data_IF_376718832674
#
_entry.id   IF_376718832674
#
_cell.length_a   1.000
_cell.length_b   1.000
_cell.length_c   1.000
_cell.angle_alpha   90.00
_cell.angle_beta   90.00
_cell.angle_gamma   90.00
#
_symmetry.space_group_name_H-M   'P 1'
#
loop_
_entity.id
_entity.type
_entity.pdbx_description
1 polymer ?
#
# COMPACT_ATOMS: atom_id res chain seq x y z
N UNK A 1 25.71 -13.89 -0.38
CA UNK A 1 25.12 -14.08 -1.95
C UNK A 1 26.01 -12.90 -2.47
N UNK A 2 26.80 -13.97 -2.96
CA UNK A 2 27.66 -13.20 -4.03
C UNK A 2 26.54 -12.71 -4.98
N UNK A 3 26.11 -11.63 -5.02
CA UNK A 3 25.38 -11.20 -6.43
C UNK A 3 26.22 -10.33 -7.15
N UNK A 4 26.13 -10.90 -8.49
CA UNK A 4 26.74 -10.51 -9.24
C UNK A 4 26.13 -9.55 -10.24
N UNK A 5 26.27 -7.84 -9.77
CA UNK A 5 25.37 -6.53 -10.34
C UNK A 5 26.15 -6.06 -11.13
N UNK A 6 25.86 -5.76 -12.36
CA UNK A 6 26.47 -5.35 -13.58
C UNK A 6 26.19 -3.94 -14.14
N UNK A 7 24.91 -3.71 -13.60
CA UNK A 7 24.50 -2.03 -13.68
C UNK A 7 23.44 -1.69 -12.74
N UNK A 8 23.11 -0.84 -12.99
CA UNK A 8 22.45 0.29 -11.64
C UNK A 8 21.04 -0.68 -11.75
N UNK A 9 21.29 -1.02 -10.10
CA UNK A 9 20.18 -2.38 -9.93
C UNK A 9 19.58 -1.49 -8.28
N UNK A 10 18.14 -1.57 -8.61
CA UNK A 10 17.67 -1.57 -7.07
C UNK A 10 17.39 -2.93 -6.25
N UNK A 11 17.99 -2.96 -4.76
CA UNK A 11 18.14 -3.82 -4.49
C UNK A 11 17.53 -3.91 -2.85
N UNK A 12 16.57 -4.82 -2.62
CA UNK A 12 16.11 -4.17 -1.38
C UNK A 12 16.17 -5.88 -0.45
N UNK A 13 17.10 -5.30 0.91
CA UNK A 13 17.19 -6.12 2.20
C UNK A 13 15.72 -6.30 2.76
N UNK A 14 15.80 -7.91 2.49
CA UNK A 14 14.59 -8.12 2.70
C UNK A 14 13.95 -8.36 4.36
N UNK A 15 15.18 -9.00 4.40
CA UNK A 15 14.93 -8.94 6.51
C UNK A 15 14.57 -7.31 7.18
N UNK A 16 15.46 -6.47 6.74
CA UNK A 16 15.23 -5.00 7.23
C UNK A 16 13.77 -4.70 6.61
N UNK A 17 13.60 -4.98 5.61
CA UNK A 17 11.79 -4.44 5.44
C UNK A 17 11.19 -5.35 6.24
N UNK A 18 11.43 -6.33 6.56
CA UNK A 18 10.02 -7.16 7.12
C UNK A 18 10.06 -6.57 9.08
N UNK A 19 11.55 -6.36 9.19
CA UNK A 19 11.50 -6.10 10.76
C UNK A 19 11.33 -4.23 11.08
N UNK A 20 10.83 -3.19 9.61
CA UNK A 20 10.09 -2.46 9.49
C UNK A 20 9.17 -2.41 9.63
N UNK A 21 8.57 -3.21 8.81
CA UNK A 21 7.68 -3.49 8.78
C UNK A 21 6.66 -3.67 10.22
N UNK A 22 7.30 -4.92 11.06
CA UNK A 22 6.83 -5.21 12.06
C UNK A 22 6.86 -4.24 12.95
N UNK A 23 7.68 -3.50 13.23
CA UNK A 23 8.00 -2.51 14.08
C UNK A 23 6.77 -1.59 13.98
N UNK A 24 6.69 -0.94 13.03
CA UNK A 24 5.45 -0.16 12.85
C UNK A 24 3.99 -0.77 13.38
N UNK A 25 4.17 -1.83 12.56
CA UNK A 25 2.85 -2.83 13.04
C UNK A 25 2.82 -2.38 14.65
N UNK A 26 3.70 -2.89 15.58
CA UNK A 26 3.60 -3.10 16.50
C UNK A 26 3.53 -1.55 17.65
N UNK A 27 3.94 -0.52 16.99
CA UNK A 27 4.17 0.95 17.71
C UNK A 27 2.85 1.18 17.24
N UNK A 28 2.12 0.96 16.29
CA UNK A 28 0.89 1.14 16.27
C UNK A 28 -0.51 0.38 17.21
N UNK A 29 -0.12 -0.97 17.33
CA UNK A 29 -1.14 -1.52 18.62
C UNK A 29 -0.32 -0.88 19.71
N UNK A 30 0.56 -0.95 20.20
CA UNK A 30 0.60 -0.13 21.67
C UNK A 30 0.29 0.82 22.05
N UNK A 31 -0.34 1.68 20.76
CA UNK A 31 -1.02 3.27 21.17
C UNK A 31 -2.21 3.22 20.41
N UNK A 32 -2.89 1.93 20.78
CA UNK A 32 -4.11 1.75 19.85
C UNK A 32 -4.53 2.38 18.77
N UNK A 33 -3.92 2.52 17.77
CA UNK A 33 -3.72 2.89 16.50
C UNK A 33 -4.28 2.14 15.64
N UNK A 34 -5.33 2.83 14.38
CA UNK A 34 -5.46 2.23 12.95
C UNK A 34 -4.01 1.74 11.90
N UNK A 35 -3.09 1.29 12.07
CA UNK A 35 -1.99 1.49 11.14
C UNK A 35 -2.71 1.37 9.90
N UNK A 36 -2.21 2.11 9.39
CA UNK A 36 -2.87 2.38 7.59
C UNK A 36 -1.46 3.07 6.76
N UNK A 37 -0.88 1.90 6.20
CA UNK A 37 0.65 2.42 5.57
C UNK A 37 0.62 2.95 4.38
N UNK A 38 1.36 3.65 3.81
CA UNK A 38 1.03 4.48 2.30
C UNK A 38 2.00 3.62 1.30
N UNK A 39 1.56 3.22 0.29
CA UNK A 39 1.94 2.37 -0.79
C UNK A 39 3.08 3.00 -1.49
N UNK A 40 3.27 4.58 -1.86
CA UNK A 40 3.56 4.99 -2.85
C UNK A 40 5.06 5.09 -2.73
N UNK A 41 5.72 4.93 -2.09
CA UNK A 41 7.14 4.26 -1.70
C UNK A 41 7.40 2.91 -2.59
N UNK A 42 6.91 1.56 -2.15
CA UNK A 42 7.45 0.36 -3.28
C UNK A 42 6.54 -0.17 -3.73
N UNK A 43 5.55 0.43 -3.88
CA UNK A 43 4.59 0.80 -5.28
C UNK A 43 4.45 -1.14 -6.10
N UNK A 44 4.39 -1.83 -4.86
CA UNK A 44 4.71 -3.59 -5.06
C UNK A 44 4.05 -4.51 -4.39
N UNK A 45 3.33 -5.36 -5.17
CA UNK A 45 2.22 -6.79 -4.91
C UNK A 45 3.09 -7.43 -4.17
N UNK A 46 4.45 -7.74 -3.87
CA UNK A 46 5.19 -8.75 -2.93
C UNK A 46 5.23 -7.97 -1.66
N UNK A 47 5.94 -6.37 -1.99
CA UNK A 47 6.24 -5.99 -0.76
C UNK A 47 4.37 -5.99 0.52
N UNK A 48 3.67 -5.56 -0.56
CA UNK A 48 2.36 -6.00 -0.31
C UNK A 48 1.94 -6.36 0.51
N UNK A 49 2.27 -7.95 0.02
CA UNK A 49 2.05 -9.14 0.71
C UNK A 49 2.49 -9.48 2.09
N UNK A 50 3.78 -8.82 2.47
CA UNK A 50 4.52 -8.66 3.47
C UNK A 50 3.77 -7.81 4.89
N UNK A 51 3.45 -6.74 4.39
CA UNK A 51 2.57 -5.97 5.46
C UNK A 51 1.18 -6.59 5.66
N UNK A 52 0.25 -7.71 4.52
CA UNK A 52 -0.71 -8.48 5.31
C UNK A 52 -0.14 -9.45 5.97
N UNK A 53 0.78 -9.92 6.05
CA UNK A 53 1.53 -11.40 6.99
C UNK A 53 1.86 -10.87 7.54
N UNK A 54 2.15 -9.56 8.22
CA UNK A 54 1.94 -8.91 9.78
C UNK A 54 0.59 -8.48 10.19
N UNK A 55 -0.76 -8.49 9.45
CA UNK A 55 -1.99 -8.18 10.05
C UNK A 55 -2.72 -7.01 9.30
N UNK A 56 -1.83 -6.27 8.58
CA UNK A 56 -2.49 -5.23 7.77
C UNK A 56 -3.59 -5.07 7.11
N UNK A 57 -4.28 -4.49 6.99
CA UNK A 57 -5.94 -4.92 6.28
C UNK A 57 -6.45 -3.66 5.52
N UNK A 58 -5.48 -2.21 6.04
CA UNK A 58 -5.61 -1.52 5.16
C UNK A 58 -4.63 -0.26 4.89
N UNK A 59 -4.48 0.19 3.77
CA UNK A 59 -3.77 0.92 3.13
C UNK A 59 -3.93 1.85 2.51
N UNK A 60 -3.21 3.24 2.35
CA UNK A 60 -3.15 4.44 0.99
C UNK A 60 -2.43 4.17 0.06
N UNK A 61 -2.40 4.88 -1.07
CA UNK A 61 -2.25 5.07 -2.25
C UNK A 61 -2.36 6.55 -2.80
N UNK A 62 -1.32 6.82 -3.52
CA UNK A 62 -1.31 7.85 -4.34
C UNK A 62 -2.22 8.39 -5.54
N UNK A 63 -2.48 7.28 -6.04
CA UNK A 63 -3.50 7.54 -7.05
C UNK A 63 -4.83 6.38 -7.68
N UNK A 64 -5.65 6.86 -8.29
CA UNK A 64 -6.84 5.79 -8.68
C UNK A 64 -6.10 4.68 -9.11
N UNK A 65 -4.86 4.55 -10.37
CA UNK A 65 -4.50 3.55 -10.81
C UNK A 65 -3.50 2.75 -9.52
N UNK A 66 -2.99 3.41 -8.64
CA UNK A 66 -2.27 2.66 -7.82
C UNK A 66 -3.64 1.98 -6.82
N UNK A 67 -4.84 2.41 -6.45
CA UNK A 67 -5.75 1.71 -5.99
C UNK A 67 -5.90 0.49 -7.14
N UNK A 68 -6.41 0.70 -8.24
CA UNK A 68 -6.56 -0.37 -8.95
C UNK A 68 -5.86 -1.51 -8.94
N UNK A 69 -4.36 -1.22 -9.09
CA UNK A 69 -3.31 -2.33 -8.74
C UNK A 69 -3.53 -3.01 -7.42
N UNK A 70 -3.82 -2.21 -6.45
CA UNK A 70 -3.70 -2.70 -5.19
C UNK A 70 -4.75 -3.56 -5.04
N UNK A 71 -6.21 -3.08 -5.43
CA UNK A 71 -7.55 -3.80 -5.33
C UNK A 71 -7.23 -5.29 -6.04
N UNK A 72 -7.09 -5.07 -7.31
CA UNK A 72 -6.47 -6.53 -8.11
C UNK A 72 -6.04 -7.23 -7.18
N UNK A 73 -4.52 -7.30 -6.89
CA UNK A 73 -3.81 -7.89 -5.66
C UNK A 73 -4.26 -8.02 -4.10
N UNK A 74 -5.64 -7.85 -4.21
CA UNK A 74 -6.57 -8.12 -2.94
C UNK A 74 -6.56 -7.85 -1.55
N UNK A 75 -6.23 -5.87 -1.90
CA UNK A 75 -6.95 -5.26 -0.79
C UNK A 75 -8.09 -4.93 -1.14
N UNK A 76 -8.91 -4.58 0.01
CA UNK A 76 -10.21 -4.27 0.22
C UNK A 76 -10.32 -2.71 0.95
N UNK A 77 -9.47 -1.93 1.26
CA UNK A 77 -9.36 -1.19 2.75
C UNK A 77 -8.71 -0.35 1.88
N UNK A 78 -8.94 0.60 1.04
CA UNK A 78 -7.87 1.65 0.39
C UNK A 78 -8.31 2.93 0.49
N UNK A 79 -7.24 3.78 0.81
CA UNK A 79 -7.37 5.20 0.99
C UNK A 79 -6.75 6.19 0.02
N UNK A 80 -7.14 6.69 -1.39
CA UNK A 80 -6.56 7.56 -2.04
C UNK A 80 -6.42 8.87 -1.20
N UNK A 81 -5.09 9.40 -0.93
CA UNK A 81 -4.72 10.10 -0.16
C UNK A 81 -3.75 11.39 -0.84
N UNK A 82 -4.99 11.59 -2.06
CA UNK A 82 -4.59 13.09 -3.24
C UNK A 82 -6.18 13.78 -3.19
N UNK A 83 -6.11 14.81 -3.57
CA UNK A 83 -7.49 15.69 -3.72
C UNK A 83 -8.02 14.33 -5.57
N UNK A 84 -9.47 14.60 -4.38
CA UNK A 84 -10.28 13.97 -5.73
C UNK A 84 -10.56 14.42 -7.17
N UNK A 85 -10.13 13.56 -7.98
CA UNK A 85 -10.26 14.00 -9.78
C UNK A 85 -11.32 13.43 -9.88
N UNK A 86 -11.73 14.46 -10.81
CA UNK A 86 -13.70 14.40 -11.39
C UNK A 86 -13.54 13.55 -12.34
N UNK A 87 -12.43 13.75 -13.18
CA UNK A 87 -12.05 13.08 -14.60
C UNK A 87 -11.97 11.60 -14.25
N UNK A 88 -11.24 10.89 -13.29
CA UNK A 88 -11.58 9.96 -13.21
C UNK A 88 -12.51 8.64 -12.27
N UNK A 89 -14.13 9.55 -12.53
CA UNK A 89 -14.84 9.25 -11.38
C UNK A 89 -15.61 7.72 -11.80
N UNK A 90 -15.60 7.31 -13.25
CA UNK A 90 -15.76 6.46 -13.47
C UNK A 90 -15.49 4.71 -12.97
N UNK A 91 -13.46 4.98 -13.04
CA UNK A 91 -13.12 4.57 -12.00
C UNK A 91 -13.22 4.34 -10.66
N UNK A 92 -13.19 4.97 -9.91
CA UNK A 92 -13.54 5.50 -9.04
C UNK A 92 -14.71 4.57 -8.63
N UNK A 93 -15.79 4.93 -8.89
CA UNK A 93 -17.07 4.11 -8.49
C UNK A 93 -16.71 2.64 -8.63
N UNK A 94 -15.98 2.03 -10.26
CA UNK A 94 -15.64 0.61 -10.19
C UNK A 94 -15.68 0.20 -9.34
N UNK A 95 -14.43 1.02 -9.05
CA UNK A 95 -13.31 0.23 -7.03
C UNK A 95 -14.35 0.66 -6.07
N UNK A 96 -14.83 1.22 -6.08
CA UNK A 96 -15.66 1.85 -4.93
C UNK A 96 -17.09 0.85 -4.73
N UNK A 97 -17.44 0.37 -6.23
CA UNK A 97 -18.42 -1.47 -5.69
C UNK A 97 -17.84 -2.34 -5.62
N UNK A 98 -16.08 -2.56 -5.54
CA UNK A 98 -15.62 -3.48 -5.25
C UNK A 98 -15.45 -3.93 -3.68
N UNK A 99 -14.36 -2.69 -3.17
CA UNK A 99 -13.93 -2.32 -2.07
C UNK A 99 -14.13 -0.95 -1.25
N UNK A 100 -13.99 -1.44 0.10
CA UNK A 100 -14.03 -0.42 1.09
C UNK A 100 -13.08 1.01 0.52
N UNK A 101 -13.47 2.22 -0.43
CA UNK A 101 -12.68 3.39 -0.83
C UNK A 101 -12.87 4.38 0.17
N UNK A 102 -11.68 5.27 0.00
CA UNK A 102 -11.75 6.17 0.73
C UNK A 102 -11.13 7.24 -0.21
N UNK A 103 -11.73 8.54 -0.68
CA UNK A 103 -11.34 9.44 -1.07
C UNK A 103 -11.44 10.94 -0.58
N UNK A 104 -9.99 11.83 -1.14
CA UNK A 104 -9.88 12.90 -0.42
C UNK A 104 -10.67 14.19 -1.33
N UNK A 105 -11.47 14.76 -0.61
CA UNK A 105 -11.94 16.27 -0.82
C UNK A 105 -11.56 17.12 -0.28
N UNK A 106 -10.77 17.98 -1.09
CA UNK A 106 -10.50 18.95 -0.59
C UNK A 106 -10.95 20.41 -0.98
#
# INVERSE_FOLDING_TARGET
MNLKITRPTLILDKQKCLNNIKFMVEKGKKNNLKFRPHFKTHQSSIIGNWFRDFGVKSITVSSVGMAEYFAENGWKDITIAFPFNLLEMDKINELAAKIYLHILIV
#
